data_IF_672241490016
#
_entry.id   IF_672241490016
#
_cell.length_a   1.000
_cell.length_b   1.000
_cell.length_c   1.000
_cell.angle_alpha   90.00
_cell.angle_beta   90.00
_cell.angle_gamma   90.00
#
_symmetry.space_group_name_H-M   'P 1'
#
loop_
_entity.id
_entity.type
_entity.pdbx_description
1 polymer ?
#
# COMPACT_ATOMS: atom_id res chain seq x y z
N UNK A 1 18.04 24.51 -3.81
CA UNK A 1 17.03 24.54 -4.64
C UNK A 1 15.76 23.86 -3.09
N UNK A 2 16.44 22.74 -2.37
CA UNK A 2 15.50 22.26 -1.41
C UNK A 2 15.03 23.06 -0.20
N UNK A 3 16.23 24.12 0.47
CA UNK A 3 15.72 25.17 1.07
C UNK A 3 14.62 26.35 0.69
N UNK A 4 14.78 26.82 -0.27
CA UNK A 4 14.27 27.54 -1.16
C UNK A 4 12.92 27.15 -1.10
N UNK A 5 12.20 25.46 -1.53
CA UNK A 5 10.94 24.95 -1.72
C UNK A 5 10.29 24.87 -0.24
N UNK A 6 11.34 24.47 0.71
CA UNK A 6 10.92 24.60 1.91
C UNK A 6 10.45 25.84 3.22
N UNK A 7 11.20 26.65 2.34
CA UNK A 7 10.51 28.43 3.12
C UNK A 7 9.65 28.69 2.22
N UNK A 8 9.36 27.98 0.82
CA UNK A 8 7.54 28.71 0.23
C UNK A 8 6.83 27.61 0.88
N UNK A 9 6.81 26.36 0.62
CA UNK A 9 5.56 25.14 1.21
C UNK A 9 5.84 25.87 2.81
N UNK A 10 6.64 25.96 3.42
CA UNK A 10 6.18 25.58 5.21
C UNK A 10 5.92 27.17 5.58
N UNK A 11 6.10 28.57 4.63
CA UNK A 11 5.74 29.99 4.98
C UNK A 11 6.96 30.26 5.71
N UNK A 12 7.81 29.42 6.08
CA UNK A 12 8.70 30.08 7.14
C UNK A 12 10.25 30.50 6.28
N UNK A 13 10.37 32.01 6.21
CA UNK A 13 11.02 32.54 5.19
C UNK A 13 12.40 32.68 6.28
N UNK A 14 12.74 32.40 7.69
CA UNK A 14 13.38 31.80 8.33
C UNK A 14 14.65 30.79 8.59
N UNK A 15 13.86 30.18 7.98
CA UNK A 15 14.48 28.69 7.59
C UNK A 15 15.95 28.78 7.22
N UNK A 16 17.08 28.36 7.68
CA UNK A 16 18.38 28.62 7.16
C UNK A 16 19.02 27.22 6.59
N UNK A 17 18.51 26.11 7.41
CA UNK A 17 19.02 24.94 7.48
C UNK A 17 17.91 23.23 6.81
N UNK A 18 18.08 22.83 6.48
CA UNK A 18 17.74 21.43 6.36
C UNK A 18 17.97 20.90 7.84
N UNK A 19 16.60 20.51 8.76
CA UNK A 19 16.78 19.66 9.70
C UNK A 19 17.91 18.10 9.54
N UNK A 20 18.34 18.05 10.49
CA UNK A 20 19.59 16.64 10.89
C UNK A 20 18.53 15.51 10.46
N UNK A 21 18.97 14.83 10.04
CA UNK A 21 18.07 13.02 9.24
C UNK A 21 17.15 12.48 11.06
N UNK A 22 18.18 12.82 12.21
CA UNK A 22 17.67 12.12 13.44
C UNK A 22 17.12 13.03 13.88
N UNK A 23 16.24 14.10 13.46
CA UNK A 23 15.20 15.30 14.22
C UNK A 23 14.41 15.23 13.43
N UNK A 24 14.28 14.30 11.57
CA UNK A 24 13.15 14.43 11.10
C UNK A 24 12.82 12.97 11.27
N UNK A 25 13.84 11.81 11.78
CA UNK A 25 13.66 10.62 11.88
C UNK A 25 13.03 10.12 13.39
N UNK A 26 13.11 11.11 14.42
CA UNK A 26 12.15 11.15 16.08
C UNK A 26 11.12 12.00 15.73
N UNK A 27 11.15 12.89 14.77
CA UNK A 27 9.97 13.28 14.52
C UNK A 27 8.93 12.41 13.81
N UNK A 28 9.32 10.94 12.74
CA UNK A 28 8.70 10.90 12.31
C UNK A 28 7.93 9.26 13.13
N UNK A 29 9.33 8.88 14.34
CA UNK A 29 8.83 7.56 14.84
C UNK A 29 7.35 7.82 15.78
N UNK A 30 7.07 9.52 16.30
CA UNK A 30 6.24 10.27 17.31
C UNK A 30 5.08 10.38 15.93
N UNK A 31 5.16 10.42 14.61
CA UNK A 31 3.49 10.46 13.88
C UNK A 31 2.85 8.95 13.29
N UNK A 32 1.62 9.47 14.36
CA UNK A 32 0.66 8.44 13.63
C UNK A 32 0.67 8.23 12.08
N UNK A 33 1.00 7.07 11.80
CA UNK A 33 0.50 6.96 10.48
C UNK A 33 -0.60 7.24 9.75
N UNK A 34 -2.07 7.00 10.49
CA UNK A 34 -3.15 7.73 10.36
C UNK A 34 -3.19 9.15 9.88
N UNK A 35 -2.16 9.81 10.50
CA UNK A 35 -2.03 11.66 10.08
C UNK A 35 -1.45 11.53 8.26
N UNK A 36 -0.85 10.44 8.46
CA UNK A 36 0.34 10.26 6.76
C UNK A 36 -1.34 9.91 5.29
N UNK A 37 -1.89 8.68 6.42
CA UNK A 37 -2.67 8.34 5.46
C UNK A 37 -3.99 9.45 5.29
N UNK A 38 -4.17 10.21 6.36
CA UNK A 38 -4.93 11.08 5.51
C UNK A 38 -4.49 12.58 4.77
N UNK A 39 -3.56 12.53 5.13
CA UNK A 39 -2.56 13.54 3.99
C UNK A 39 -2.78 13.54 2.94
N UNK A 40 -1.99 11.69 2.51
CA UNK A 40 -2.20 11.06 1.49
C UNK A 40 -3.49 11.15 0.45
N UNK A 41 -4.60 10.71 1.40
CA UNK A 41 -5.71 10.94 0.79
C UNK A 41 -6.61 12.04 0.18
N UNK A 42 -6.03 13.26 0.95
CA UNK A 42 -6.45 14.81 0.72
C UNK A 42 -5.89 14.89 -0.85
N UNK A 43 -4.22 14.59 -0.46
CA UNK A 43 -3.66 14.75 -2.01
C UNK A 43 -4.58 14.46 -3.17
N UNK A 44 -5.01 13.09 -3.17
CA UNK A 44 -5.40 12.15 -4.16
C UNK A 44 -6.88 12.82 -4.32
N UNK A 45 -7.80 13.33 -3.30
CA UNK A 45 -8.78 13.60 -3.79
C UNK A 45 -8.86 14.89 -4.61
N UNK A 46 -7.46 16.04 -3.86
CA UNK A 46 -7.28 16.85 -5.03
C UNK A 46 -7.32 16.83 -6.42
N UNK A 47 -6.18 15.67 -6.56
CA UNK A 47 -6.08 15.58 -8.10
C UNK A 47 -6.73 15.30 -8.78
N UNK A 48 -7.75 14.05 -7.66
CA UNK A 48 -8.71 13.42 -8.97
C UNK A 48 -9.95 14.67 -9.38
N UNK A 49 -10.23 15.69 -8.12
CA UNK A 49 -10.79 16.80 -8.35
C UNK A 49 -10.59 17.91 -9.44
N UNK A 50 -9.29 17.83 -9.53
CA UNK A 50 -8.33 18.90 -11.21
C UNK A 50 -9.11 17.96 -12.23
N UNK A 51 -9.04 16.91 -12.24
CA UNK A 51 -9.40 16.79 -13.39
C UNK A 51 -8.36 16.13 -14.33
N UNK A 52 -7.16 16.80 -14.21
CA UNK A 52 -6.03 16.72 -14.66
C UNK A 52 -5.57 15.66 -15.32
N UNK A 53 -6.09 14.00 -14.89
CA UNK A 53 -5.51 12.50 -15.12
C UNK A 53 -7.24 12.40 -16.07
N UNK A 54 -8.16 13.07 -16.16
CA UNK A 54 -9.53 12.22 -16.26
C UNK A 54 -9.20 11.08 -17.74
N UNK A 55 -8.36 11.75 -18.66
CA UNK A 55 -7.71 10.82 -19.87
C UNK A 55 -7.12 9.33 -19.41
N UNK A 56 -6.83 9.56 -18.12
CA UNK A 56 -5.87 8.17 -17.92
C UNK A 56 -7.28 7.17 -17.43
N UNK A 57 -8.57 7.32 -17.22
CA UNK A 57 -9.44 6.41 -17.06
C UNK A 57 -10.11 6.11 -18.48
N UNK A 58 -10.05 4.56 -17.72
CA UNK A 58 -10.96 3.20 -19.19
C UNK A 58 -12.33 3.59 -18.99
N UNK A 59 -12.94 2.77 -19.82
CA UNK A 59 -14.04 2.43 -20.59
C UNK A 59 -15.06 2.47 -19.18
N UNK A 60 -16.53 3.05 -19.18
CA UNK A 60 -17.12 3.60 -17.97
C UNK A 60 -17.19 4.06 -16.74
N UNK A 61 -15.13 5.12 -17.25
CA UNK A 61 -15.12 6.06 -16.19
C UNK A 61 -14.12 5.39 -14.89
N UNK A 62 -13.73 4.29 -15.25
CA UNK A 62 -12.85 3.51 -13.81
C UNK A 62 -11.48 3.89 -13.94
N UNK A 63 -11.00 3.68 -12.55
CA UNK A 63 -8.81 4.17 -12.66
C UNK A 63 -8.67 2.72 -12.28
N UNK A 64 -7.57 2.67 -12.83
CA UNK A 64 -6.63 1.85 -12.93
C UNK A 64 -6.26 1.22 -11.80
N UNK A 65 -6.30 0.51 -10.74
CA UNK A 65 -5.75 0.08 -9.46
C UNK A 65 -5.15 -1.07 -9.51
N UNK A 66 -4.06 -1.06 -9.65
CA UNK A 66 -3.00 -2.32 -9.29
C UNK A 66 -2.68 -2.61 -7.44
N UNK A 67 -3.35 -3.77 -7.16
CA UNK A 67 -2.69 -4.57 -6.20
C UNK A 67 -1.16 -5.45 -6.29
N UNK A 68 -0.25 -5.02 -5.36
CA UNK A 68 0.65 -6.22 -5.41
C UNK A 68 1.72 -5.62 -4.01
N UNK A 69 1.80 -7.19 -3.89
CA UNK A 69 2.46 -7.10 -2.43
C UNK A 69 4.14 -7.13 -2.70
N UNK A 70 4.35 -6.33 -1.77
CA UNK A 70 6.15 -6.21 -1.48
C UNK A 70 6.79 -6.36 -0.09
N UNK A 71 7.94 -7.19 -0.59
CA UNK A 71 8.64 -7.61 0.76
C UNK A 71 9.53 -6.00 1.16
N UNK A 72 9.41 -6.01 2.56
CA UNK A 72 9.70 -4.83 3.60
C UNK A 72 11.35 -5.20 3.68
N UNK A 73 11.64 -6.07 4.58
CA UNK A 73 12.42 -6.46 5.03
C UNK A 73 12.78 -7.83 5.40
N UNK A 74 13.55 -8.75 5.76
CA UNK A 74 13.76 -9.98 6.06
C UNK A 74 15.00 -10.06 7.21
N UNK A 75 14.52 -11.14 7.92
CA UNK A 75 15.63 -11.37 9.11
C UNK A 75 16.08 -12.71 9.20
N UNK A 76 17.19 -13.27 9.75
CA UNK A 76 16.94 -14.40 10.82
C UNK A 76 17.07 -14.45 12.13
N UNK A 77 17.63 -13.27 12.43
CA UNK A 77 17.89 -13.83 14.26
C UNK A 77 17.01 -12.42 14.73
N UNK A 78 16.89 -11.40 14.30
CA UNK A 78 16.05 -10.41 14.74
C UNK A 78 14.56 -10.16 14.34
N UNK A 79 13.63 -10.12 15.15
CA UNK A 79 12.24 -10.22 14.70
C UNK A 79 11.39 -9.57 15.60
N UNK A 80 10.42 -8.89 15.60
CA UNK A 80 9.20 -8.16 16.31
C UNK A 80 7.45 -9.15 16.34
N UNK A 81 7.43 -9.41 17.16
CA UNK A 81 5.88 -10.24 16.83
C UNK A 81 4.92 -10.25 16.20
N UNK A 82 5.24 -9.11 15.38
CA UNK A 82 4.21 -8.89 14.31
C UNK A 82 4.80 -9.34 12.91
N UNK A 83 6.04 -10.03 13.40
CA UNK A 83 6.99 -10.65 11.78
C UNK A 83 5.86 -11.96 11.42
N UNK A 84 5.89 -11.80 9.63
CA UNK A 84 5.76 -13.18 9.55
C UNK A 84 6.65 -14.37 8.84
N UNK A 85 6.53 -15.81 9.33
CA UNK A 85 7.39 -16.63 9.47
C UNK A 85 7.13 -17.58 8.36
N UNK A 86 8.94 -17.94 7.72
CA UNK A 86 8.73 -19.12 6.81
C UNK A 86 10.16 -19.88 7.04
N UNK A 87 9.21 -21.37 7.19
CA UNK A 87 10.72 -22.35 7.72
C UNK A 87 11.11 -23.22 6.25
N UNK A 88 12.40 -22.55 6.29
CA UNK A 88 12.76 -23.41 5.15
C UNK A 88 13.79 -24.23 5.64
N UNK A 89 13.72 -25.34 4.82
CA UNK A 89 14.79 -26.67 5.14
C UNK A 89 16.13 -26.31 4.54
N UNK A 90 17.11 -26.59 4.80
CA UNK A 90 18.61 -26.39 4.10
C UNK A 90 18.89 -27.98 3.22
N UNK A 91 20.04 -27.65 2.46
CA UNK A 91 20.29 -28.79 1.98
C UNK A 91 20.84 -29.97 2.53
N UNK A 92 20.92 -29.67 4.19
CA UNK A 92 21.71 -30.52 5.21
C UNK A 92 20.82 -31.12 6.02
N UNK A 93 19.21 -30.73 5.56
CA UNK A 93 18.24 -31.15 6.05
C UNK A 93 17.58 -30.77 7.32
N UNK A 94 18.71 -29.40 7.56
CA UNK A 94 18.26 -28.42 8.93
C UNK A 94 17.54 -27.76 8.66
N UNK A 95 16.53 -26.89 9.56
CA UNK A 95 15.15 -26.38 9.61
C UNK A 95 15.61 -24.96 9.77
N UNK A 96 15.79 -24.28 9.43
CA UNK A 96 15.60 -22.59 9.83
C UNK A 96 14.60 -21.82 9.43
N UNK A 97 14.06 -20.95 10.17
CA UNK A 97 13.11 -19.92 10.03
C UNK A 97 13.60 -18.60 9.91
N UNK A 98 13.09 -17.90 8.68
CA UNK A 98 13.23 -16.41 8.14
C UNK A 98 11.95 -16.01 8.73
N UNK A 99 12.16 -14.72 9.25
CA UNK A 99 11.21 -13.82 9.55
C UNK A 99 11.23 -12.36 8.37
N UNK A 100 9.87 -12.20 8.37
CA UNK A 100 9.61 -11.12 7.06
C UNK A 100 8.89 -9.99 7.38
N UNK A 101 8.61 -9.02 6.87
CA UNK A 101 7.48 -7.81 6.63
C UNK A 101 7.21 -8.16 5.70
N UNK A 102 6.01 -7.85 5.11
CA UNK A 102 5.43 -7.74 3.75
C UNK A 102 4.11 -6.72 3.66
N UNK A 103 4.10 -5.84 2.48
CA UNK A 103 2.59 -4.87 2.48
C UNK A 103 2.35 -4.96 1.52
N UNK A 104 0.78 -4.66 1.27
CA UNK A 104 0.43 -4.82 -0.02
C UNK A 104 -0.33 -3.14 -0.06
N UNK A 105 0.64 -3.34 -1.73
CA UNK A 105 0.31 -1.50 -2.18
C UNK A 105 -1.12 -1.60 -2.91
N UNK A 106 -1.71 -0.62 -2.98
CA UNK A 106 -2.91 -0.24 -3.83
C UNK A 106 -2.23 0.74 -4.61
N UNK A 107 -2.17 1.18 -5.60
CA UNK A 107 -1.21 1.74 -6.78
C UNK A 107 -2.01 2.15 -8.37
N UNK A 108 -2.57 3.71 -8.13
CA UNK A 108 -3.23 4.38 -8.74
C UNK A 108 -3.07 4.66 -9.90
N UNK A 109 -2.59 4.16 -11.29
CA UNK A 109 -2.52 4.90 -12.52
C UNK A 109 -2.76 6.05 -13.27
N UNK A 110 -2.32 6.64 -13.42
CA UNK A 110 -2.56 8.18 -13.50
C UNK A 110 -2.07 8.62 -15.04
N UNK A 111 -0.99 7.85 -15.24
CA UNK A 111 -0.08 7.91 -16.85
C UNK A 111 0.83 7.13 -16.57
N UNK A 112 1.66 6.27 -17.89
CA UNK A 112 2.21 5.24 -18.26
C UNK A 112 3.31 5.55 -17.51
N UNK A 113 3.76 6.72 -17.15
CA UNK A 113 4.86 7.14 -16.43
C UNK A 113 4.20 7.55 -15.30
N UNK A 114 3.23 7.48 -14.33
CA UNK A 114 3.05 8.30 -13.22
C UNK A 114 1.91 7.58 -12.04
N UNK A 115 2.47 6.45 -11.57
CA UNK A 115 2.09 5.58 -10.92
C UNK A 115 1.93 6.04 -8.92
N UNK A 116 0.56 6.55 -8.53
CA UNK A 116 0.93 7.10 -7.35
C UNK A 116 0.28 6.19 -5.99
N UNK A 117 0.46 5.90 -4.62
CA UNK A 117 -0.16 4.91 -3.71
C UNK A 117 -1.23 5.57 -3.28
N UNK A 118 -2.98 4.60 -3.14
CA UNK A 118 -3.85 4.74 -2.94
C UNK A 118 -4.01 4.52 -1.54
N UNK A 119 -3.62 3.58 -1.28
CA UNK A 119 -3.40 2.97 -0.10
C UNK A 119 -2.40 1.95 0.22
N UNK A 120 -1.63 1.86 1.33
CA UNK A 120 -1.00 0.55 1.58
C UNK A 120 -1.50 -0.20 2.70
N UNK A 121 -1.55 -1.78 2.71
CA UNK A 121 -1.68 -2.52 4.26
C UNK A 121 -0.83 -3.45 4.33
N UNK A 122 -0.36 -3.31 5.69
CA UNK A 122 0.64 -4.15 6.30
C UNK A 122 0.02 -5.87 6.86
N UNK A 123 0.85 -6.87 6.22
CA UNK A 123 0.63 -8.11 5.79
C UNK A 123 1.51 -8.54 7.36
N UNK A 124 0.93 -8.64 8.10
CA UNK A 124 1.63 -8.73 9.60
C UNK A 124 0.88 -9.54 10.72
N UNK A 125 1.22 -10.39 12.02
CA UNK A 125 0.63 -11.41 12.60
C UNK A 125 0.05 -10.40 13.87
N UNK A 126 -0.74 -10.71 14.47
CA UNK A 126 -1.11 -9.98 15.08
C UNK A 126 -0.27 -9.95 16.83
N UNK A 127 0.03 -11.27 16.76
CA UNK A 127 1.07 -12.00 17.38
C UNK A 127 2.39 -12.90 17.42
N UNK A 128 3.23 -13.04 18.04
CA UNK A 128 4.02 -13.77 17.58
C UNK A 128 3.64 -15.79 17.65
N UNK A 129 2.95 -16.11 18.49
CA UNK A 129 1.84 -17.27 18.34
C UNK A 129 0.60 -17.45 17.60
N UNK A 130 0.51 -16.97 16.39
CA UNK A 130 -0.83 -17.06 15.91
C UNK A 130 -0.63 -18.64 15.44
N UNK A 131 -2.15 -19.01 15.61
CA UNK A 131 -1.94 -20.40 14.57
C UNK A 131 -2.30 -20.36 13.14
N UNK A 132 -2.70 -19.19 12.37
CA UNK A 132 -2.38 -19.19 11.28
C UNK A 132 -2.01 -17.90 11.03
N UNK A 133 -1.33 -17.36 10.52
CA UNK A 133 -0.36 -15.85 9.54
C UNK A 133 -1.09 -15.33 8.36
N UNK A 134 -1.24 -13.88 8.56
CA UNK A 134 -1.55 -13.19 7.80
C UNK A 134 -1.29 -13.64 6.37
N UNK A 135 -2.12 -12.84 5.33
CA UNK A 135 -1.57 -12.95 3.88
C UNK A 135 -2.06 -12.24 2.92
N UNK A 136 -1.52 -11.46 1.98
CA UNK A 136 -2.06 -10.80 1.08
C UNK A 136 -3.21 -10.79 0.97
N UNK A 137 -4.28 -11.92 0.51
CA UNK A 137 -5.59 -11.97 0.19
C UNK A 137 -6.53 -11.33 1.23
N UNK A 138 -6.16 -11.33 2.79
CA UNK A 138 -6.68 -10.92 3.77
C UNK A 138 -6.41 -9.58 3.93
N UNK A 139 -5.17 -8.97 3.55
CA UNK A 139 -4.74 -7.83 3.32
C UNK A 139 -5.34 -6.54 2.40
N UNK A 140 -5.55 -8.13 1.26
CA UNK A 140 -6.12 -7.04 -0.09
C UNK A 140 -7.99 -6.64 0.57
N UNK A 141 -8.62 -7.28 0.84
CA UNK A 141 -10.01 -6.81 1.41
C UNK A 141 -10.10 -5.74 2.53
N UNK A 142 -9.08 -6.16 3.66
CA UNK A 142 -9.17 -4.93 4.40
C UNK A 142 -8.77 -3.37 4.05
N UNK A 143 -7.70 -3.50 2.73
CA UNK A 143 -7.08 -2.48 1.41
C UNK A 143 -8.37 -1.76 1.17
N UNK A 144 -8.72 -3.15 0.35
CA UNK A 144 -9.76 -2.42 -0.39
C UNK A 144 -11.09 -1.64 0.13
N UNK A 145 -11.71 -1.96 0.96
CA UNK A 145 -12.80 -2.17 2.50
C UNK A 145 -12.23 -0.38 2.96
N UNK A 146 -10.81 -0.08 2.86
CA UNK A 146 -10.63 1.53 3.34
C UNK A 146 -10.24 2.21 2.07
N UNK A 147 -9.79 1.71 0.79
CA UNK A 147 -10.11 2.50 -0.36
C UNK A 147 -11.67 3.17 -0.58
N UNK A 148 -12.73 1.70 -0.36
CA UNK A 148 -14.22 2.69 -0.51
C UNK A 148 -14.67 3.39 0.64
N UNK A 149 -13.79 3.17 1.66
CA UNK A 149 -14.21 4.22 3.04
C UNK A 149 -13.68 5.51 2.53
N UNK A 150 -12.53 5.75 2.34
CA UNK A 150 -11.73 6.89 1.98
C UNK A 150 -12.49 7.65 0.87
N UNK A 151 -12.40 6.96 -0.30
CA UNK A 151 -12.81 7.45 -1.77
C UNK A 151 -14.31 6.91 -2.33
N UNK A 152 -15.65 7.26 -1.37
CA UNK A 152 -16.78 6.36 -1.49
C UNK A 152 -17.46 6.58 -3.21
N UNK A 153 -16.93 7.08 -3.74
CA UNK A 153 -17.56 7.55 -5.25
C UNK A 153 -16.38 7.38 -6.41
N UNK A 154 -15.07 6.70 -5.95
CA UNK A 154 -14.14 6.26 -7.15
C UNK A 154 -14.48 4.85 -7.43
N UNK A 155 -14.90 5.00 -8.76
CA UNK A 155 -14.80 4.34 -10.09
C UNK A 155 -13.47 3.45 -10.10
N UNK A 156 -13.53 2.21 -9.20
CA UNK A 156 -11.86 1.36 -10.20
C UNK A 156 -11.97 0.39 -10.36
N UNK A 157 -11.34 -0.27 -11.12
CA UNK A 157 -10.70 -1.62 -12.08
C UNK A 157 -9.53 -1.76 -11.49
N UNK A 158 -9.74 -2.91 -10.70
CA UNK A 158 -8.82 -3.64 -9.94
C UNK A 158 -8.24 -4.14 -10.80
N UNK A 159 -6.31 -4.19 -10.98
CA UNK A 159 -5.50 -5.46 -11.42
C UNK A 159 -4.72 -5.92 -10.79
N UNK A 160 -4.65 -6.87 -10.94
CA UNK A 160 -4.27 -7.71 -9.97
C UNK A 160 -3.82 -9.42 -10.52
N UNK A 161 -2.67 -10.37 -10.05
CA UNK A 161 -1.81 -11.45 -10.63
C UNK A 161 -3.22 -12.23 -10.01
N UNK A 162 -2.32 -13.48 -10.32
CA UNK A 162 -3.81 -14.89 -10.07
C UNK A 162 -4.17 -14.91 -8.60
N UNK A 163 -2.69 -14.48 -7.31
CA UNK A 163 -3.91 -14.81 -6.04
C UNK A 163 -4.79 -14.13 -5.68
N UNK A 164 -5.24 -12.74 -6.72
CA UNK A 164 -6.15 -11.85 -5.94
C UNK A 164 -7.59 -12.83 -6.99
N UNK A 165 -7.41 -13.52 -8.04
CA UNK A 165 -8.08 -14.20 -8.76
C UNK A 165 -9.05 -15.45 -7.74
N UNK A 166 -9.55 -14.71 -6.80
CA UNK A 166 -11.12 -14.57 -5.83
C UNK A 166 -11.64 -14.60 -5.74
N UNK A 167 -12.73 -15.28 -4.90
CA UNK A 167 -14.23 -15.34 -5.05
C UNK A 167 -14.39 -13.92 -4.25
N UNK A 168 -13.40 -14.00 -3.11
CA UNK A 168 -14.03 -13.20 -2.48
C UNK A 168 -13.19 -11.36 -2.46
N UNK A 169 -12.76 -11.59 -3.37
CA UNK A 169 -12.21 -10.26 -4.18
C UNK A 169 -13.03 -9.71 -5.16
N UNK A 170 -13.79 -10.58 -5.86
CA UNK A 170 -14.62 -10.59 -7.07
C UNK A 170 -16.17 -10.45 -6.34
N UNK A 171 -16.23 -10.92 -5.41
CA UNK A 171 -17.54 -10.07 -4.79
C UNK A 171 -17.37 -8.82 -4.11
N UNK A 172 -16.15 -8.33 -3.52
CA UNK A 172 -15.74 -7.27 -3.31
C UNK A 172 -15.79 -6.16 -4.25
N UNK A 173 -15.37 -6.52 -5.73
CA UNK A 173 -15.60 -5.28 -6.41
C UNK A 173 -17.12 -5.46 -7.29
N UNK A 174 -17.52 -6.26 -7.32
CA UNK A 174 -19.06 -6.51 -7.61
C UNK A 174 -20.13 -5.66 -6.75
N UNK A 175 -20.01 -5.67 -5.44
CA UNK A 175 -20.52 -4.87 -4.45
C UNK A 175 -20.56 -3.25 -4.25
N UNK A 176 -19.41 -3.03 -4.58
CA UNK A 176 -18.96 -1.57 -4.68
C UNK A 176 -19.34 -0.90 -6.23
N UNK A 177 -19.20 -2.14 -7.24
CA UNK A 177 -19.58 -1.50 -8.63
C UNK A 177 -18.52 -0.62 -8.99
N UNK A 178 -17.02 -1.80 -8.61
CA UNK A 178 -15.96 -1.82 -9.40
C UNK A 178 -15.73 -2.69 -10.27
N UNK A 179 -15.06 -2.62 -11.41
CA UNK A 179 -14.48 -3.67 -12.34
C UNK A 179 -12.99 -4.21 -11.70
N UNK A 180 -12.76 -5.40 -12.91
CA UNK A 180 -12.07 -6.02 -12.58
C UNK A 180 -11.38 -6.85 -13.65
N UNK A 181 -9.73 -7.02 -13.34
CA UNK A 181 -9.19 -7.84 -14.78
C UNK A 181 -7.80 -8.56 -14.13
N UNK A 182 -7.91 -9.94 -13.55
CA UNK A 182 -7.25 -10.17 -12.79
C UNK A 182 -6.56 -11.54 -13.45
N UNK A 183 -5.45 -11.76 -13.66
CA UNK A 183 -4.96 -13.33 -14.32
C UNK A 183 -4.98 -14.34 -13.60
N UNK A 184 -5.17 -15.14 -14.43
CA UNK A 184 -5.52 -16.83 -14.44
C UNK A 184 -4.48 -17.01 -14.38
N UNK A 185 -3.82 -18.29 -14.00
CA UNK A 185 -2.91 -19.11 -14.08
C UNK A 185 -4.07 -19.72 -14.73
N UNK A 186 -3.75 -20.27 -16.19
CA UNK A 186 -4.37 -21.26 -16.88
C UNK A 186 -3.64 -22.63 -16.25
N UNK A 187 -5.02 -23.46 -16.28
CA UNK A 187 -4.29 -25.09 -15.96
C UNK A 187 -2.60 -24.87 -17.09
#
# INVERSE_FOLDING_TARGET
ICIHNLKTISGNKNLIEIPHYDTVNNYLEKLSPECLDELRGKMIRKLIRSKTFDSARIAGGHWRVILDGTGLFHFRERHCEHCLKRVRTNEDGTKRIDYYHHVLEAKLVLHDKIIISLGTEFIENEHEDVEKQDCELNAAKRLLARIKKQYPRLKICVLGDALYAAESIMKICRTNEWTYILNNKGE
#
